data_IF_962990016738
#
_entry.id   IF_962990016738
#
_cell.length_a   1.000
_cell.length_b   1.000
_cell.length_c   1.000
_cell.angle_alpha   90.00
_cell.angle_beta   90.00
_cell.angle_gamma   90.00
#
_symmetry.space_group_name_H-M   'P 1'
#
loop_
_entity.id
_entity.type
_entity.pdbx_description
1 polymer ?
#
# COMPACT_ATOMS: atom_id res chain seq x y z
N UNK A 1 7.26 30.28 0.63
CA UNK A 1 6.73 29.56 1.91
C UNK A 1 5.86 28.58 1.21
N UNK A 2 6.35 27.19 1.52
CA UNK A 2 5.61 25.98 0.96
C UNK A 2 4.11 26.36 1.69
N UNK A 3 3.42 25.76 1.24
CA UNK A 3 1.86 25.53 1.45
C UNK A 3 1.79 24.20 2.70
N UNK A 4 0.49 24.28 3.41
CA UNK A 4 0.55 23.35 4.24
C UNK A 4 0.54 21.94 3.90
N UNK A 5 0.15 22.00 2.73
CA UNK A 5 -0.06 20.67 1.79
C UNK A 5 1.63 20.13 1.51
N UNK A 6 1.85 20.86 0.98
CA UNK A 6 3.48 20.57 0.53
C UNK A 6 4.25 19.95 2.27
N UNK A 7 4.24 20.91 3.18
CA UNK A 7 4.70 20.27 4.03
C UNK A 7 4.27 18.93 4.46
N UNK A 8 3.16 18.93 4.25
CA UNK A 8 2.81 17.27 4.85
C UNK A 8 3.22 16.61 3.94
N UNK A 9 3.27 16.61 2.32
CA UNK A 9 3.63 15.77 1.91
C UNK A 9 5.35 15.50 1.96
N UNK A 10 5.91 16.41 1.97
CA UNK A 10 7.51 16.16 2.68
C UNK A 10 7.64 15.63 3.75
N UNK A 11 6.47 16.03 4.68
CA UNK A 11 6.89 14.89 5.83
C UNK A 11 6.71 13.25 5.47
N UNK A 12 5.54 13.26 4.67
CA UNK A 12 4.94 12.02 4.39
C UNK A 12 6.09 10.95 3.62
N UNK A 13 6.95 12.18 3.02
CA UNK A 13 8.20 11.41 1.97
C UNK A 13 9.17 10.60 3.12
N UNK A 14 9.58 11.69 4.42
CA UNK A 14 10.31 11.55 5.28
C UNK A 14 9.88 10.25 5.90
N UNK A 15 8.88 10.14 6.22
CA UNK A 15 8.64 8.98 7.02
C UNK A 15 8.60 7.83 6.27
N UNK A 16 8.08 7.42 4.89
CA UNK A 16 8.75 6.41 3.88
C UNK A 16 10.22 5.99 3.71
N UNK A 17 10.72 7.45 3.79
CA UNK A 17 11.96 6.94 3.48
C UNK A 17 12.42 6.66 5.39
N UNK A 18 12.55 6.72 6.24
CA UNK A 18 12.75 6.47 7.52
C UNK A 18 12.10 5.04 7.54
N UNK A 19 10.98 4.20 6.90
CA UNK A 19 10.66 2.94 7.03
C UNK A 19 11.43 2.26 5.76
N UNK A 20 12.35 2.98 5.47
CA UNK A 20 13.13 2.39 4.41
C UNK A 20 14.32 1.85 5.23
N UNK A 21 15.08 2.62 5.53
CA UNK A 21 15.84 2.63 6.41
C UNK A 21 15.67 1.83 7.95
N UNK A 22 14.92 1.60 8.25
CA UNK A 22 14.24 0.72 9.33
C UNK A 22 14.37 -0.86 8.35
N UNK A 23 13.70 -1.21 7.12
CA UNK A 23 14.11 -2.31 6.82
C UNK A 23 15.30 -2.51 6.61
N UNK A 24 16.17 -1.91 6.08
CA UNK A 24 17.57 -2.34 5.41
C UNK A 24 18.29 -2.67 7.02
N UNK A 25 17.82 -1.76 8.24
CA UNK A 25 18.26 -2.69 9.49
C UNK A 25 18.25 -3.60 9.70
N UNK A 26 16.96 -3.75 9.35
CA UNK A 26 16.15 -5.34 9.96
C UNK A 26 16.82 -6.66 8.68
N UNK A 27 17.00 -6.11 7.15
CA UNK A 27 17.79 -6.99 6.95
C UNK A 27 19.09 -7.32 7.30
N UNK A 28 20.16 -6.15 7.26
CA UNK A 28 20.88 -6.46 8.28
C UNK A 28 21.66 -7.21 9.34
N UNK A 29 20.54 -6.86 10.30
CA UNK A 29 20.83 -7.76 11.42
C UNK A 29 19.97 -9.29 11.28
N UNK A 30 19.19 -9.80 10.46
CA UNK A 30 18.19 -10.51 10.52
C UNK A 30 17.89 -11.34 9.41
N UNK A 31 18.52 -11.04 8.12
CA UNK A 31 18.14 -11.45 6.82
C UNK A 31 17.03 -10.73 6.00
N UNK A 32 17.12 -11.11 4.70
CA UNK A 32 15.76 -10.55 4.04
C UNK A 32 14.59 -11.20 4.25
N UNK A 33 14.34 -12.60 4.71
CA UNK A 33 13.44 -13.43 4.75
C UNK A 33 12.53 -12.83 6.10
N UNK A 34 13.27 -12.55 7.16
CA UNK A 34 12.85 -12.21 8.57
C UNK A 34 12.02 -10.90 8.39
N UNK A 35 13.29 -9.62 7.68
CA UNK A 35 12.78 -8.26 7.68
C UNK A 35 11.62 -8.49 6.81
N UNK A 36 11.30 -8.84 5.67
CA UNK A 36 9.85 -9.15 4.83
C UNK A 36 8.87 -9.75 5.46
N UNK A 37 9.14 -10.78 6.42
CA UNK A 37 8.24 -11.10 7.36
C UNK A 37 7.65 -10.23 8.13
N UNK A 38 8.36 -9.53 8.60
CA UNK A 38 7.83 -8.25 10.01
C UNK A 38 7.32 -7.30 9.19
N UNK A 39 8.19 -6.45 8.31
CA UNK A 39 7.98 -5.53 7.24
C UNK A 39 6.04 -6.01 7.02
N UNK A 40 6.11 -7.24 6.17
CA UNK A 40 3.97 -7.44 5.38
C UNK A 40 3.54 -7.38 6.65
N UNK A 41 4.13 -8.04 7.50
CA UNK A 41 3.12 -8.11 9.28
C UNK A 41 2.74 -6.43 9.87
N UNK A 42 3.94 -5.90 10.26
CA UNK A 42 4.16 -4.39 10.49
C UNK A 42 2.79 -3.68 10.08
N UNK A 43 2.56 -3.72 8.54
CA UNK A 43 1.79 -3.29 7.56
C UNK A 43 0.28 -3.62 7.69
N UNK A 44 0.22 -4.92 7.44
CA UNK A 44 -0.89 -5.54 7.35
C UNK A 44 -1.93 -4.74 9.40
N UNK A 45 -0.91 -4.70 10.11
CA UNK A 45 -1.18 -4.69 11.41
C UNK A 45 -1.32 -3.00 11.53
N UNK A 46 -0.80 -2.38 10.88
CA UNK A 46 -1.00 -0.77 10.86
C UNK A 46 -2.49 -0.52 10.27
N UNK A 47 -2.71 -0.96 9.32
CA UNK A 47 -3.39 -0.66 8.11
C UNK A 47 -4.91 -1.15 8.21
N UNK A 48 -4.79 -2.12 9.42
CA UNK A 48 -5.81 -3.04 9.93
C UNK A 48 -6.51 -1.82 11.36
N UNK A 49 -5.75 -1.57 11.79
CA UNK A 49 -5.86 -0.54 12.97
C UNK A 49 -6.09 0.66 12.62
N UNK A 50 -5.46 1.41 11.74
CA UNK A 50 -6.24 2.85 11.59
C UNK A 50 -7.08 2.42 10.39
N UNK A 51 -7.88 1.68 9.41
CA UNK A 51 -9.19 1.21 8.75
C UNK A 51 -9.81 1.12 10.16
N UNK A 52 -9.99 0.74 11.03
CA UNK A 52 -10.53 0.65 12.28
C UNK A 52 -11.01 2.15 12.82
N UNK A 53 -9.49 2.88 13.53
CA UNK A 53 -9.81 4.00 14.06
C UNK A 53 -10.79 4.67 12.67
N UNK A 54 -10.59 4.82 11.14
CA UNK A 54 -11.43 5.60 10.77
C UNK A 54 -13.02 5.10 10.43
N UNK A 55 -13.24 3.73 10.57
CA UNK A 55 -14.99 3.56 11.18
C UNK A 55 -15.47 3.97 12.77
N UNK A 56 -14.52 3.78 13.66
CA UNK A 56 -14.73 4.40 14.54
C UNK A 56 -15.33 6.19 14.96
N UNK A 57 -14.49 6.59 14.15
CA UNK A 57 -14.65 8.01 13.77
C UNK A 57 -15.70 8.57 13.29
N UNK A 58 -16.37 7.81 12.07
CA UNK A 58 -17.54 7.59 11.57
C UNK A 58 -16.81 8.35 9.89
N UNK A 59 -15.20 8.30 9.75
CA UNK A 59 -14.88 8.85 8.28
C UNK A 59 -15.08 7.93 7.25
N UNK A 60 -15.08 6.47 7.21
CA UNK A 60 -15.65 5.43 6.84
C UNK A 60 -16.78 4.73 7.02
N UNK A 61 -17.44 4.14 5.85
CA UNK A 61 -18.80 3.25 6.17
C UNK A 61 -18.19 1.85 5.74
N UNK A 62 -18.36 1.07 6.51
CA UNK A 62 -18.36 -0.48 5.81
C UNK A 62 -19.13 -0.58 3.96
N UNK A 63 -18.01 -1.09 3.15
CA UNK A 63 -18.22 -1.28 1.74
C UNK A 63 -19.30 -2.01 1.64
N UNK A 64 -20.27 -2.17 0.65
CA UNK A 64 -21.38 -2.57 0.02
C UNK A 64 -20.72 -3.41 -1.27
N UNK A 65 -20.16 -2.69 -2.21
CA UNK A 65 -19.26 -2.61 -3.63
C UNK A 65 -18.15 -2.30 -3.86
N UNK A 66 -17.80 -2.72 -4.92
CA UNK A 66 -16.55 -3.01 -4.97
C UNK A 66 -15.93 -0.88 -5.32
N UNK A 67 -16.80 -0.61 -5.46
CA UNK A 67 -16.69 0.99 -5.97
C UNK A 67 -16.56 1.66 -4.67
N UNK A 68 -16.95 0.99 -3.40
CA UNK A 68 -17.26 1.69 -2.20
C UNK A 68 -15.48 1.32 -1.39
N UNK A 69 -15.22 0.14 -1.43
CA UNK A 69 -13.91 -0.08 -1.36
C UNK A 69 -12.63 0.72 -1.66
N UNK A 70 -13.13 1.18 -2.83
CA UNK A 70 -12.13 1.99 -3.63
C UNK A 70 -12.28 3.58 -3.31
N UNK A 71 -13.36 3.93 -2.47
CA UNK A 71 -13.67 5.02 -2.02
C UNK A 71 -12.83 5.06 -0.78
N UNK A 72 -13.16 4.33 -0.09
CA UNK A 72 -12.06 3.92 1.29
C UNK A 72 -10.46 3.36 0.95
N UNK A 73 -10.30 3.02 -0.21
CA UNK A 73 -8.78 3.64 0.01
C UNK A 73 -8.15 4.51 -0.79
N UNK A 74 -8.96 5.14 -1.16
CA UNK A 74 -8.93 6.64 -1.68
C UNK A 74 -8.36 7.55 0.06
N UNK A 75 -9.31 7.59 0.56
CA UNK A 75 -9.58 7.81 1.87
C UNK A 75 -8.09 7.60 3.37
N UNK A 76 -8.02 5.82 2.59
CA UNK A 76 -6.79 5.62 3.62
C UNK A 76 -5.31 6.56 3.22
N UNK A 77 -5.41 6.04 1.45
CA UNK A 77 -4.46 6.50 0.77
C UNK A 77 -3.76 8.09 0.77
N UNK A 78 -5.04 8.70 0.93
CA UNK A 78 -4.64 10.36 0.37
C UNK A 78 -3.99 10.81 2.08
N UNK A 79 -4.05 9.83 3.25
CA UNK A 79 -3.63 10.40 4.58
C UNK A 79 -2.34 9.60 4.83
N UNK A 80 -1.52 8.38 4.45
CA UNK A 80 -0.70 7.70 4.73
C UNK A 80 0.44 8.05 3.66
N UNK A 81 0.07 8.19 2.35
CA UNK A 81 0.67 8.53 1.22
C UNK A 81 0.72 10.19 0.56
N UNK A 82 1.51 10.31 0.05
CA UNK A 82 2.47 11.43 -0.44
C UNK A 82 2.02 11.10 -1.93
N UNK A 83 1.02 12.82 -2.50
CA UNK A 83 0.70 12.41 -4.00
C UNK A 83 1.47 11.93 -5.01
N UNK A 84 2.39 12.68 -5.41
CA UNK A 84 3.54 11.55 -6.02
C UNK A 84 3.86 10.33 -5.63
N UNK A 85 3.29 9.47 -4.49
CA UNK A 85 3.54 7.99 -4.51
C UNK A 85 4.08 7.10 -5.38
N UNK A 86 3.07 7.28 -6.72
CA UNK A 86 2.37 6.41 -7.47
C UNK A 86 2.51 7.41 -8.89
N UNK A 87 2.89 6.72 -10.09
CA UNK A 87 2.29 7.32 -11.06
C UNK A 87 1.51 6.30 -11.90
N UNK A 88 0.58 6.04 -12.17
CA UNK A 88 -0.45 5.52 -12.52
C UNK A 88 -1.35 5.77 -12.69
N UNK A 89 -2.52 5.17 -14.03
CA UNK A 89 -3.65 4.88 -14.33
C UNK A 89 -4.97 4.74 -13.90
N UNK A 90 -5.96 5.46 -13.82
CA UNK A 90 -7.12 5.66 -13.61
C UNK A 90 -7.88 4.17 -13.44
N UNK A 91 -8.34 3.49 -11.97
CA UNK A 91 -8.65 1.91 -11.51
C UNK A 91 -9.65 2.16 -12.54
N UNK A 92 -9.93 0.75 -12.98
CA UNK A 92 -10.99 0.43 -13.95
C UNK A 92 -11.22 -0.66 -12.98
N UNK A 93 -13.10 -0.92 -13.26
CA UNK A 93 -13.81 -1.81 -12.59
C UNK A 93 -14.68 -2.50 -13.39
N UNK A 94 -14.69 -4.28 -13.34
CA UNK A 94 -15.02 -5.23 -13.89
C UNK A 94 -16.29 -5.47 -13.32
N UNK A 95 -17.45 -5.49 -12.87
CA UNK A 95 -18.71 -6.55 -11.75
C UNK A 95 -17.78 -6.23 -10.63
N UNK A 96 -17.14 -6.92 -10.11
CA UNK A 96 -16.96 -6.62 -8.29
C UNK A 96 -15.40 -6.56 -8.25
N UNK A 97 -14.39 -6.86 -9.45
CA UNK A 97 -13.36 -6.84 -10.03
C UNK A 97 -12.39 -5.37 -9.91
N UNK A 98 -11.89 -4.63 -9.03
CA UNK A 98 -10.80 -3.85 -9.59
C UNK A 98 -9.65 -3.89 -10.04
N UNK A 99 -8.91 -3.36 -11.22
CA UNK A 99 -7.58 -3.29 -11.69
C UNK A 99 -7.02 -2.22 -11.30
N UNK A 100 -5.87 -2.03 -10.92
CA UNK A 100 -4.57 -1.16 -10.72
C UNK A 100 -3.52 -0.76 -11.58
N UNK A 101 -3.08 -0.12 -12.15
CA UNK A 101 -1.85 -0.24 -13.06
C UNK A 101 -1.24 1.23 -12.62
N UNK A 102 -0.19 0.81 -12.02
CA UNK A 102 1.30 1.90 -11.88
C UNK A 102 2.32 1.40 -12.24
N UNK A 103 2.43 2.96 -12.93
CA UNK A 103 4.28 2.88 -13.58
C UNK A 103 5.08 3.12 -12.78
N UNK A 104 5.70 4.06 -11.88
CA UNK A 104 6.22 4.25 -10.71
C UNK A 104 5.19 4.23 -9.26
N UNK A 105 6.35 3.93 -9.03
CA UNK A 105 6.82 3.77 -7.27
C UNK A 105 7.66 4.59 -6.41
N UNK A 106 7.35 5.42 -5.51
CA UNK A 106 8.26 5.76 -4.77
C UNK A 106 9.24 5.01 -3.50
N UNK A 107 8.28 4.33 -3.55
CA UNK A 107 8.56 2.86 -2.42
C UNK A 107 9.92 1.80 -2.66
N UNK A 108 9.55 1.41 -4.63
CA UNK A 108 10.39 1.07 -5.13
C UNK A 108 11.27 1.88 -5.60
N UNK A 109 11.63 2.80 -5.92
CA UNK A 109 12.67 4.13 -6.35
C UNK A 109 13.55 4.16 -4.96
N UNK A 110 12.75 4.28 -4.04
CA UNK A 110 13.84 4.50 -3.02
C UNK A 110 14.46 3.33 -2.64
N UNK A 111 14.19 1.81 -2.47
CA UNK A 111 14.53 0.40 -2.27
C UNK A 111 15.69 0.28 -3.70
N UNK A 112 15.56 0.51 -4.65
CA UNK A 112 15.86 0.45 -6.16
C UNK A 112 17.48 1.51 -6.01
N UNK A 113 17.25 2.76 -5.20
CA UNK A 113 18.65 3.58 -5.01
C UNK A 113 19.36 3.29 -3.95
N UNK A 114 18.35 2.24 -2.89
CA UNK A 114 19.10 1.59 -1.59
C UNK A 114 20.08 0.18 -1.99
N UNK A 115 19.75 0.01 -3.38
CA UNK A 115 20.19 -1.76 -3.60
C UNK A 115 19.65 -2.84 -2.93
N UNK A 116 18.23 -2.72 -1.96
CA UNK A 116 17.94 -3.30 -1.51
C UNK A 116 16.73 -4.26 -2.20
N UNK A 117 16.28 -4.08 -3.72
CA UNK A 117 15.44 -4.92 -4.42
C UNK A 117 15.62 -6.38 -4.50
N UNK A 118 16.80 -6.70 -4.27
CA UNK A 118 17.35 -8.44 -4.14
C UNK A 118 16.12 -8.73 -3.34
N UNK A 119 15.31 -9.75 -3.42
CA UNK A 119 14.80 -10.48 -2.23
C UNK A 119 13.47 -10.00 -1.51
N UNK A 120 13.15 -8.61 -1.87
CA UNK A 120 12.18 -7.62 -1.08
C UNK A 120 11.18 -8.31 -1.60
N UNK A 121 9.91 -7.69 -0.29
CA UNK A 121 8.52 -8.67 -0.75
C UNK A 121 7.56 -7.47 -0.80
N UNK A 122 7.26 -6.91 -1.68
CA UNK A 122 6.32 -6.05 -2.01
C UNK A 122 5.16 -5.86 -0.48
N UNK A 123 5.18 -4.78 -0.24
CA UNK A 123 4.10 -4.40 1.06
C UNK A 123 2.84 -3.99 0.64
N UNK A 124 2.51 -4.43 -0.75
CA UNK A 124 0.94 -3.44 -1.32
C UNK A 124 -0.07 -4.36 -1.13
N UNK A 125 0.62 -5.75 -0.87
CA UNK A 125 -0.50 -6.49 -0.72
C UNK A 125 -0.97 -6.50 1.01
N UNK A 126 -0.02 -6.42 1.43
CA UNK A 126 -0.29 -6.78 3.39
C UNK A 126 -1.09 -5.35 3.46
N UNK A 127 -0.54 -4.47 2.75
CA UNK A 127 -1.82 -2.85 2.83
C UNK A 127 -2.79 -3.28 2.93
N UNK A 128 -3.51 -3.89 1.79
CA UNK A 128 -5.02 -3.95 1.25
C UNK A 128 -5.49 -4.83 2.02
N UNK A 129 -4.63 -5.96 2.34
CA UNK A 129 -4.83 -7.23 3.51
C UNK A 129 -5.69 -6.55 4.52
N UNK A 130 -4.77 -5.75 5.33
CA UNK A 130 -5.01 -5.16 6.63
C UNK A 130 -6.54 -4.25 6.54
N UNK A 131 -6.64 -3.46 5.27
CA UNK A 131 -7.73 -2.39 5.01
C UNK A 131 -8.90 -3.38 5.12
N UNK A 132 -8.89 -4.54 4.08
CA UNK A 132 -9.98 -5.47 3.65
C UNK A 132 -10.63 -6.34 5.20
N UNK A 133 -8.91 -6.79 6.02
CA UNK A 133 -9.53 -7.14 7.32
C UNK A 133 -9.70 -7.41 8.23
N UNK A 134 -10.02 -4.92 8.43
CA UNK A 134 -10.73 -4.70 9.53
C UNK A 134 -12.18 -4.23 9.24
N UNK A 135 -12.37 -4.68 8.05
CA UNK A 135 -13.80 -4.36 7.18
C UNK A 135 -14.22 -5.54 7.62
N UNK A 136 -13.66 -6.53 7.52
CA UNK A 136 -14.41 -8.04 7.40
C UNK A 136 -14.56 -8.56 6.33
N UNK A 137 -13.78 -8.12 5.25
CA UNK A 137 -14.03 -8.39 3.79
C UNK A 137 -12.87 -9.84 3.84
N UNK A 138 -13.07 -10.91 2.83
CA UNK A 138 -12.20 -12.30 2.52
C UNK A 138 -11.47 -11.43 1.12
N UNK A 139 -10.77 -10.86 1.04
CA UNK A 139 -9.33 -10.31 -0.07
C UNK A 139 -9.78 -11.55 -1.13
N UNK A 140 -9.19 -11.25 -2.25
CA UNK A 140 -9.18 -11.79 -3.55
C UNK A 140 -7.92 -10.83 -3.96
N UNK A 141 -6.68 -11.21 -4.16
CA UNK A 141 -6.02 -10.28 -4.82
C UNK A 141 -4.88 -10.97 -5.77
N UNK A 142 -4.57 -10.39 -6.81
CA UNK A 142 -3.48 -11.17 -7.51
C UNK A 142 -2.56 -9.74 -7.87
N UNK A 143 -1.22 -10.22 -8.26
CA UNK A 143 -0.53 -9.36 -8.82
C UNK A 143 -0.01 -9.97 -10.56
N UNK A 144 -0.18 -9.31 -11.18
CA UNK A 144 -0.19 -9.57 -12.75
C UNK A 144 1.50 -9.68 -13.23
N UNK A 145 1.87 -8.02 -13.15
CA UNK A 145 2.92 -7.72 -13.14
C UNK A 145 3.26 -6.89 -11.87
N UNK A 146 4.42 -6.83 -11.91
CA UNK A 146 5.47 -6.35 -10.53
C UNK A 146 6.88 -5.61 -10.89
N UNK A 147 7.02 -3.93 -10.55
CA UNK A 147 8.33 -3.49 -10.62
C UNK A 147 9.31 -4.07 -9.96
N UNK A 148 8.91 -4.83 -8.93
CA UNK A 148 9.69 -5.48 -7.91
C UNK A 148 10.66 -6.65 -8.22
N UNK A 149 9.76 -7.46 -9.53
CA UNK A 149 9.87 -8.57 -10.07
C UNK A 149 10.64 -8.19 -11.45
N UNK A 150 11.02 -6.59 -11.95
CA UNK A 150 11.34 -6.32 -12.97
C UNK A 150 10.77 -6.18 -14.63
N UNK A 151 9.43 -6.42 -14.12
CA UNK A 151 8.52 -5.93 -15.28
C UNK A 151 8.37 -4.30 -15.33
N UNK A 152 8.01 -3.84 -16.28
CA UNK A 152 8.18 -2.54 -16.52
C UNK A 152 6.90 -1.66 -16.04
N UNK A 153 5.95 -2.28 -15.02
CA UNK A 153 4.86 -1.36 -14.37
C UNK A 153 4.48 -2.61 -13.06
N UNK A 154 3.29 -2.67 -12.72
CA UNK A 154 2.36 -3.27 -11.86
C UNK A 154 1.01 -3.05 -12.24
N UNK A 155 0.45 -4.82 -12.33
CA UNK A 155 -0.88 -4.94 -12.68
C UNK A 155 -1.25 -5.70 -11.50
N UNK A 156 -2.55 -5.00 -10.92
CA UNK A 156 -2.79 -5.35 -9.68
C UNK A 156 -4.35 -5.49 -9.57
N UNK A 157 -4.87 -6.64 -9.79
CA UNK A 157 -6.36 -7.12 -9.41
C UNK A 157 -6.50 -7.49 -8.19
N UNK A 158 -7.46 -7.06 -7.76
CA UNK A 158 -8.39 -7.41 -6.38
C UNK A 158 -9.77 -7.03 -6.44
N UNK A 159 -10.75 -7.66 -5.37
CA UNK A 159 -12.03 -7.71 -4.93
C UNK A 159 -11.96 -8.44 -3.73
N UNK A 160 -13.12 -8.92 -3.19
CA UNK A 160 -13.69 -9.32 -2.17
C UNK A 160 -14.35 -10.47 -2.33
N UNK A 161 -14.89 -11.81 -1.54
CA UNK A 161 -15.74 -12.47 -1.85
C UNK A 161 -16.86 -11.82 -1.49
N UNK A 162 -17.65 -12.39 -2.18
CA UNK A 162 -19.54 -11.55 -1.74
C UNK A 162 -19.61 -12.79 -0.79
N UNK A 163 -20.97 -11.91 0.31
CA UNK A 163 -21.09 -12.35 1.60
C UNK A 163 -22.40 -13.92 1.20
#
# INVERSE_FOLDING_TARGET
MNTLKEQLNETKKLWWLHDSYWHATMVKEFGAEKANQLNLEANERFFRKYTLLLLRSGAIQRPESIEDLMEIFKTVWSTCFFDEMYVNEPVTIKGNMATWTGHQCNAFDSLNAAKMTKGYACGCQAIRNGVMKALRLKPVHSIEESLVHGDGRCVITFCFEPK
#
